data_IF_636087461494
#
_entry.id   IF_636087461494
#
_cell.length_a   1.000
_cell.length_b   1.000
_cell.length_c   1.000
_cell.angle_alpha   90.00
_cell.angle_beta   90.00
_cell.angle_gamma   90.00
#
_symmetry.space_group_name_H-M   'P 1'
#
loop_
_entity.id
_entity.type
_entity.pdbx_description
1 polymer ?
#
# COMPACT_ATOMS: atom_id res chain seq x y z
N UNK A 1 -6.02 -8.82 -14.20
CA UNK A 1 -5.60 -7.21 -14.38
C UNK A 1 -4.99 -6.48 -13.36
N UNK A 2 -3.87 -5.48 -13.62
CA UNK A 2 -3.41 -5.02 -12.48
C UNK A 2 -4.51 -4.27 -11.62
N UNK A 3 -5.52 -3.33 -12.19
CA UNK A 3 -6.40 -3.31 -11.46
C UNK A 3 -6.87 -4.01 -9.66
N UNK A 4 -7.44 -5.19 -10.50
CA UNK A 4 -7.93 -6.27 -9.04
C UNK A 4 -7.12 -6.30 -8.54
N UNK A 5 -5.35 -6.59 -9.37
CA UNK A 5 -4.20 -6.66 -8.08
C UNK A 5 -4.02 -5.55 -7.33
N UNK A 6 -4.03 -4.29 -7.75
CA UNK A 6 -4.27 -3.28 -6.43
C UNK A 6 -5.41 -3.15 -5.52
N UNK A 7 -6.58 -3.15 -5.96
CA UNK A 7 -7.81 -3.39 -5.01
C UNK A 7 -7.64 -4.59 -4.19
N UNK A 8 -7.06 -5.82 -4.11
CA UNK A 8 -7.13 -7.03 -3.66
C UNK A 8 -5.68 -6.38 -2.77
N UNK A 9 -4.52 -6.20 -2.86
CA UNK A 9 -3.53 -5.41 -2.23
C UNK A 9 -3.88 -4.35 -1.17
N UNK A 10 -4.73 -3.15 -1.52
CA UNK A 10 -5.02 -2.44 -0.70
C UNK A 10 -6.21 -2.62 0.15
N UNK A 11 -7.30 -3.71 0.05
CA UNK A 11 -8.15 -3.99 0.84
C UNK A 11 -7.51 -4.76 1.93
N UNK A 12 -6.40 -5.59 1.86
CA UNK A 12 -5.73 -6.34 2.51
C UNK A 12 -5.21 -5.43 3.48
N UNK A 13 -4.84 -4.61 2.76
CA UNK A 13 -3.63 -3.85 3.92
C UNK A 13 -4.53 -2.87 4.93
N UNK A 14 -5.75 -2.25 4.54
CA UNK A 14 -6.65 -1.93 5.43
C UNK A 14 -7.17 -2.75 6.44
N UNK A 15 -7.56 -4.09 6.21
CA UNK A 15 -7.64 -5.28 6.91
C UNK A 15 -6.51 -5.43 8.32
N UNK A 16 -5.56 -5.68 7.39
CA UNK A 16 -3.88 -5.49 8.35
C UNK A 16 -3.45 -4.59 8.98
N UNK A 17 -3.70 -3.42 8.61
CA UNK A 17 -3.75 -2.08 9.63
C UNK A 17 -4.62 -2.06 10.48
N UNK A 18 -5.56 -2.29 10.14
CA UNK A 18 -6.62 -2.30 11.00
C UNK A 18 -6.85 -2.78 12.39
N UNK A 19 -6.70 -4.58 12.18
CA UNK A 19 -5.99 -5.25 12.94
C UNK A 19 -5.00 -5.03 14.01
N UNK A 20 -3.82 -4.43 13.18
CA UNK A 20 -2.54 -4.40 13.94
C UNK A 20 -2.85 -3.18 15.16
N UNK A 21 -3.93 -1.78 14.89
CA UNK A 21 -3.91 -1.32 15.99
C UNK A 21 -4.86 -1.82 16.98
N UNK A 22 -5.58 -3.08 17.24
CA UNK A 22 -6.14 -3.48 18.61
C UNK A 22 -4.94 -4.31 19.02
N UNK A 23 -3.66 -4.06 18.87
CA UNK A 23 -2.71 -4.98 19.64
C UNK A 23 -3.01 -6.70 19.53
N UNK A 24 -2.58 -7.43 18.57
CA UNK A 24 -3.99 -8.45 18.56
C UNK A 24 -2.92 -9.47 19.12
N UNK A 25 -2.78 -10.64 19.43
CA UNK A 25 -2.16 -11.71 20.15
C UNK A 25 -1.42 -12.49 19.24
N UNK A 26 0.42 -13.32 19.46
CA UNK A 26 0.94 -13.30 18.81
C UNK A 26 0.41 -14.91 17.68
N UNK A 27 -0.57 -15.39 17.69
CA UNK A 27 -0.73 -16.28 17.09
C UNK A 27 -1.24 -15.24 15.98
N UNK A 28 -1.98 -14.51 16.00
CA UNK A 28 -2.89 -13.41 14.88
C UNK A 28 -1.66 -12.82 14.22
N UNK A 29 -0.76 -12.73 14.62
CA UNK A 29 0.65 -11.98 13.92
C UNK A 29 0.63 -12.87 12.96
N UNK A 30 1.01 -14.65 12.11
CA UNK A 30 1.16 -15.30 11.24
C UNK A 30 0.43 -14.82 9.95
N UNK A 31 -1.24 -15.36 10.54
CA UNK A 31 -2.00 -14.50 9.31
C UNK A 31 -1.36 -12.79 8.30
N UNK A 32 -1.28 -12.14 9.78
CA UNK A 32 -1.54 -10.61 9.33
C UNK A 32 0.30 -10.40 8.49
N UNK A 33 1.04 -11.25 8.91
CA UNK A 33 2.78 -10.86 8.50
C UNK A 33 2.47 -11.81 6.61
N UNK A 34 1.44 -12.99 6.46
CA UNK A 34 1.24 -13.23 5.01
C UNK A 34 0.60 -12.71 4.27
N UNK A 35 -0.36 -11.63 5.10
CA UNK A 35 -1.43 -10.50 4.59
C UNK A 35 -0.09 -9.59 4.01
N UNK A 36 0.99 -9.00 5.33
CA UNK A 36 1.46 -8.07 4.57
C UNK A 36 2.77 -8.17 3.47
N UNK A 37 2.83 -10.20 3.01
CA UNK A 37 3.49 -9.85 1.81
C UNK A 37 2.67 -10.09 0.53
N UNK A 38 1.52 -10.25 0.70
CA UNK A 38 0.41 -9.92 -0.42
C UNK A 38 0.16 -8.93 -0.54
N UNK A 39 0.03 -7.75 0.47
CA UNK A 39 -0.18 -6.14 0.04
C UNK A 39 1.15 -5.84 -0.84
N UNK A 40 2.57 -6.41 -0.19
CA UNK A 40 3.72 -6.18 -0.88
C UNK A 40 3.85 -6.40 -2.28
N UNK A 41 3.31 -8.06 -2.42
CA UNK A 41 3.58 -8.95 -3.83
C UNK A 41 2.40 -8.19 -4.54
N UNK A 42 1.16 -7.78 -4.29
CA UNK A 42 -0.03 -7.80 -5.41
C UNK A 42 0.44 -5.62 -5.68
N UNK A 43 0.60 -4.69 -4.58
CA UNK A 43 0.89 -3.48 -5.18
C UNK A 43 1.70 -3.06 -6.02
N UNK A 44 2.91 -4.29 -5.67
CA UNK A 44 4.00 -4.12 -6.32
C UNK A 44 3.84 -4.50 -8.46
N UNK A 45 3.41 -5.89 -8.00
CA UNK A 45 2.98 -6.42 -9.56
C UNK A 45 2.10 -5.28 -10.23
N UNK A 46 1.05 -4.93 -9.68
CA UNK A 46 0.30 -3.81 -9.67
C UNK A 46 0.73 -2.31 -10.70
N UNK A 47 2.13 -2.39 -9.69
CA UNK A 47 2.46 -0.92 -9.96
C UNK A 47 3.10 -0.80 -11.47
N UNK A 48 3.73 -1.96 -10.94
CA UNK A 48 4.69 -2.56 -12.61
C UNK A 48 3.96 -2.31 -13.55
N UNK A 49 2.82 -3.25 -13.83
CA UNK A 49 1.97 -3.30 -15.07
C UNK A 49 1.20 -2.09 -15.51
N UNK A 50 0.81 -1.39 -14.83
CA UNK A 50 0.16 0.25 -14.59
C UNK A 50 1.28 0.88 -15.38
N UNK A 51 2.59 0.77 -15.05
CA UNK A 51 3.79 1.59 -15.84
C UNK A 51 3.70 1.26 -17.21
N UNK A 52 3.72 0.02 -17.52
CA UNK A 52 3.39 -1.00 -18.55
C UNK A 52 2.24 -0.81 -19.86
N UNK A 53 1.05 -0.07 -18.57
CA UNK A 53 -0.04 -0.29 -20.06
C UNK A 53 -0.30 1.10 -19.72
N UNK A 54 0.56 2.36 -19.10
CA UNK A 54 -0.26 3.52 -19.57
C UNK A 54 1.33 4.57 -20.44
N UNK A 55 2.29 3.94 -19.93
CA UNK A 55 3.52 4.82 -20.00
C UNK A 55 4.01 4.48 -21.90
N UNK A 56 4.02 5.41 -22.89
CA UNK A 56 4.97 5.23 -24.01
C UNK A 56 6.33 4.84 -23.44
N UNK A 57 6.53 4.30 -25.21
CA UNK A 57 8.00 3.54 -25.04
C UNK A 57 9.01 4.09 -24.45
N UNK A 58 8.84 4.81 -24.86
CA UNK A 58 10.37 6.04 -24.64
C UNK A 58 10.05 6.49 -23.29
N UNK A 59 9.15 6.34 -22.74
CA UNK A 59 8.76 6.60 -20.84
C UNK A 59 8.95 5.70 -20.06
N UNK A 60 9.05 4.65 -20.59
CA UNK A 60 8.73 3.62 -19.34
C UNK A 60 9.86 3.58 -18.22
N UNK A 61 11.18 3.93 -18.73
CA UNK A 61 12.15 3.96 -16.96
C UNK A 61 11.74 4.95 -16.25
N UNK A 62 11.60 6.55 -16.92
CA UNK A 62 11.38 7.59 -16.29
C UNK A 62 9.95 7.37 -15.65
N UNK A 63 8.93 6.75 -15.99
CA UNK A 63 7.77 6.26 -15.48
C UNK A 63 8.25 5.21 -14.13
N UNK A 64 8.66 4.35 -14.56
CA UNK A 64 8.79 3.45 -13.68
C UNK A 64 10.10 3.97 -12.03
N UNK A 65 10.66 4.92 -12.73
CA UNK A 65 11.32 5.75 -11.43
C UNK A 65 10.76 6.49 -11.15
N UNK A 66 10.19 7.25 -11.63
CA UNK A 66 9.18 7.81 -10.68
C UNK A 66 8.16 7.56 -9.74
N UNK A 67 7.57 6.14 -10.20
CA UNK A 67 7.32 5.40 -9.15
C UNK A 67 7.83 5.15 -8.46
N UNK A 68 8.58 4.88 -8.78
CA UNK A 68 9.54 4.26 -7.63
C UNK A 68 10.52 4.88 -6.53
N UNK A 69 10.67 6.75 -6.87
CA UNK A 69 10.81 7.38 -5.96
C UNK A 69 9.26 7.89 -5.13
N UNK A 70 8.22 7.83 -5.83
CA UNK A 70 7.36 7.95 -4.84
C UNK A 70 7.00 7.45 -3.75
N UNK A 71 6.68 6.05 -4.55
CA UNK A 71 6.42 4.85 -3.62
C UNK A 71 7.66 4.82 -2.66
N UNK A 72 9.18 4.01 -2.99
CA UNK A 72 9.91 3.62 -1.91
C UNK A 72 10.63 5.40 -1.91
N UNK A 73 10.76 5.91 -1.82
CA UNK A 73 11.24 7.20 -0.76
C UNK A 73 10.57 7.95 -0.40
N UNK A 74 9.61 9.04 -1.01
CA UNK A 74 9.09 10.10 -0.37
C UNK A 74 8.12 9.44 0.44
N UNK A 75 7.31 8.64 -0.42
CA UNK A 75 5.71 8.33 0.88
C UNK A 75 6.67 7.65 1.95
N UNK A 76 6.88 6.10 2.11
CA UNK A 76 7.89 5.08 2.74
C UNK A 76 8.16 6.27 3.59
N UNK A 77 9.30 7.34 3.05
CA UNK A 77 9.81 8.02 4.10
C UNK A 77 9.20 8.92 5.08
N UNK A 78 8.57 9.39 4.36
CA UNK A 78 7.17 10.78 5.22
C UNK A 78 6.37 9.38 6.44
N UNK A 79 6.03 7.95 5.98
CA UNK A 79 5.39 7.79 6.96
C UNK A 79 5.40 6.96 7.68
N UNK A 80 7.12 6.26 7.89
CA UNK A 80 8.91 6.14 8.58
C UNK A 80 8.44 7.27 9.52
N UNK A 81 8.81 8.76 8.99
CA UNK A 81 8.96 9.79 10.57
C UNK A 81 7.94 10.20 10.60
N UNK A 82 6.62 10.06 10.90
CA UNK A 82 5.23 10.14 11.37
C UNK A 82 5.27 9.29 12.19
N UNK A 83 5.72 7.70 11.92
CA UNK A 83 5.34 6.31 12.97
C UNK A 83 5.90 6.92 14.21
N UNK A 84 7.02 7.26 14.13
CA UNK A 84 7.70 7.60 15.89
C UNK A 84 6.47 8.45 16.19
N UNK A 85 6.38 9.73 16.23
CA UNK A 85 5.35 10.72 16.70
C UNK A 85 4.03 9.82 17.11
N UNK A 86 3.55 9.22 16.08
CA UNK A 86 2.35 8.69 16.04
C UNK A 86 2.30 7.08 16.91
N UNK A 87 2.99 6.73 17.30
CA UNK A 87 3.67 5.69 18.53
C UNK A 87 3.67 6.34 20.01
N UNK A 88 4.72 6.81 19.80
CA UNK A 88 4.35 7.75 21.26
C UNK A 88 3.09 7.84 21.42
N UNK A 89 2.60 8.90 21.17
CA UNK A 89 1.15 9.34 21.39
C UNK A 89 -0.08 8.43 21.44
N UNK A 90 -0.19 7.16 20.66
CA UNK A 90 -1.05 6.79 20.62
C UNK A 90 -1.06 4.90 21.05
N UNK A 91 0.09 4.50 21.13
CA UNK A 91 0.67 3.39 21.20
C UNK A 91 0.97 2.46 19.84
N UNK A 92 -0.23 1.45 20.10
CA UNK A 92 -0.57 0.48 19.00
C UNK A 92 -1.77 1.16 18.20
N UNK A 93 -2.44 2.13 18.74
CA UNK A 93 -3.67 2.78 18.13
C UNK A 93 -3.11 3.38 17.17
N UNK A 94 -1.48 3.84 16.60
CA UNK A 94 -0.94 4.56 15.56
C UNK A 94 -1.25 3.59 14.19
N UNK A 95 -1.42 2.17 14.39
CA UNK A 95 -1.24 1.87 12.65
C UNK A 95 -3.09 1.74 12.07
N UNK A 96 -3.42 2.74 12.90
CA UNK A 96 -4.57 3.49 12.66
C UNK A 96 -4.71 4.28 11.15
N UNK A 97 -3.25 5.17 11.82
CA UNK A 97 -2.97 6.03 10.41
C UNK A 97 -3.05 5.35 9.09
N UNK A 98 -1.99 4.05 9.21
CA UNK A 98 -1.75 3.06 8.33
C UNK A 98 -2.59 2.27 7.58
N UNK A 99 -3.70 2.27 8.31
CA UNK A 99 -5.37 1.60 7.71
C UNK A 99 -5.76 2.60 7.12
N UNK A 100 -6.30 4.07 7.25
CA UNK A 100 -6.43 5.45 6.70
C UNK A 100 -5.65 5.85 5.09
N UNK A 101 -4.54 5.51 5.09
CA UNK A 101 -3.26 5.86 4.40
C UNK A 101 -3.81 4.53 3.07
N UNK A 102 -3.81 3.44 3.78
CA UNK A 102 -4.34 2.27 2.84
C UNK A 102 -5.87 2.26 2.50
N UNK A 103 -6.66 2.29 2.99
CA UNK A 103 -8.03 3.26 2.63
C UNK A 103 -8.23 4.50 1.54
N UNK A 104 -7.59 5.45 1.45
CA UNK A 104 -6.97 6.50 0.79
C UNK A 104 -6.60 6.04 -0.62
N UNK A 105 -5.49 4.89 -0.63
CA UNK A 105 -5.31 4.44 -1.77
C UNK A 105 -6.19 3.28 -2.28
N UNK A 106 -6.98 3.05 -1.43
CA UNK A 106 -8.02 2.04 -2.48
C UNK A 106 -9.13 2.77 -2.91
N UNK A 107 -9.78 4.21 -2.09
CA UNK A 107 -10.47 4.96 -2.54
C UNK A 107 -10.36 5.52 -4.17
N UNK A 108 -8.71 5.64 -4.41
CA UNK A 108 -8.37 6.31 -5.21
C UNK A 108 -8.04 5.05 -6.25
N UNK A 109 -7.70 3.73 -6.29
CA UNK A 109 -7.79 2.51 -7.31
C UNK A 109 -8.96 2.19 -7.35
N UNK A 110 -10.29 2.27 -6.75
CA UNK A 110 -11.35 2.19 -7.21
C UNK A 110 -11.93 3.35 -8.73
N UNK A 111 -11.41 4.39 -8.40
CA UNK A 111 -11.64 5.72 -9.65
C UNK A 111 -11.24 5.44 -11.12
N UNK A 112 -9.84 4.61 -10.58
CA UNK A 112 -9.15 3.88 -11.61
C UNK A 112 -9.59 2.45 -12.73
N UNK A 113 -10.66 2.03 -12.45
CA UNK A 113 -11.37 0.70 -12.75
C UNK A 113 -11.50 0.84 -14.28
N UNK A 114 -11.93 1.18 -15.23
CA UNK A 114 -12.11 2.26 -16.37
C UNK A 114 -10.99 2.24 -17.25
N UNK A 115 -9.51 2.64 -16.33
CA UNK A 115 -8.34 2.48 -17.15
C UNK A 115 -7.55 1.32 -16.95
N UNK A 116 -7.48 0.86 -16.14
CA UNK A 116 -6.69 -0.51 -15.27
C UNK A 116 -7.56 -1.75 -15.15
N UNK A 117 -8.40 -2.04 -15.46
CA UNK A 117 -9.49 -3.46 -15.54
C UNK A 117 -8.68 -3.89 -17.12
#
# INVERSE_FOLDING_TARGET
GPWLLLVIGAAAAVVRWTAMAFAPPLWLLWPLQALHALTFAATFLAGVQIVEKLASRDSQTAAQTLSSVLSAGILIGAATAASGPLYDRFGAGGYAAMAVMSAVGLLAALTLRRKLA
#
